data_IF_377290104824
#
_entry.id   IF_377290104824
#
_cell.length_a   1.000
_cell.length_b   1.000
_cell.length_c   1.000
_cell.angle_alpha   90.00
_cell.angle_beta   90.00
_cell.angle_gamma   90.00
#
_symmetry.space_group_name_H-M   'P 1'
#
loop_
_entity.id
_entity.type
_entity.pdbx_description
1 polymer ?
#
# COMPACT_ATOMS: atom_id res chain seq x y z
N UNK A 1 -6.41 27.00 -5.24
CA UNK A 1 -5.99 26.31 -3.48
C UNK A 1 -5.45 25.39 -3.82
N UNK A 2 -4.64 25.33 -2.80
CA UNK A 2 -3.82 24.05 -2.70
C UNK A 2 -3.99 23.46 -1.64
N UNK A 3 -4.23 22.15 -1.52
CA UNK A 3 -4.14 21.31 -0.40
C UNK A 3 -3.72 19.73 -0.73
N UNK A 4 -3.32 19.20 0.38
CA UNK A 4 -2.58 17.89 0.49
C UNK A 4 -4.00 16.75 1.31
N UNK A 5 -3.75 15.72 0.25
CA UNK A 5 -4.55 13.90 0.39
C UNK A 5 -3.53 13.61 1.49
N UNK A 6 -3.47 13.17 2.94
CA UNK A 6 -2.25 12.63 3.37
C UNK A 6 -3.46 11.11 3.64
N UNK A 7 -2.54 9.89 3.59
CA UNK A 7 -2.81 8.67 3.53
C UNK A 7 -1.88 8.24 4.32
N UNK A 8 -2.23 7.38 6.18
CA UNK A 8 -1.47 6.77 6.91
C UNK A 8 -1.88 5.37 6.61
N UNK A 9 -0.54 4.04 6.73
CA UNK A 9 -0.69 3.25 6.78
C UNK A 9 -0.22 2.83 8.11
N UNK A 10 -0.98 1.82 8.48
CA UNK A 10 -1.63 1.74 10.13
C UNK A 10 -0.91 0.52 10.33
N UNK A 11 -1.68 -0.88 10.02
CA UNK A 11 -1.62 -2.08 9.73
C UNK A 11 -1.59 -3.00 8.80
N UNK A 12 -0.85 -3.96 8.60
CA UNK A 12 -1.10 -4.97 7.40
C UNK A 12 -0.77 -6.38 7.60
N UNK A 13 -1.81 -7.34 7.22
CA UNK A 13 -1.22 -8.50 7.79
C UNK A 13 -1.43 -9.47 6.11
N UNK A 14 -0.06 -10.11 6.02
CA UNK A 14 0.01 -11.49 4.85
C UNK A 14 0.59 -12.93 6.29
N UNK A 15 0.15 -13.23 6.69
CA UNK A 15 0.76 -14.07 7.29
C UNK A 15 1.19 -15.46 6.96
N UNK A 16 0.84 -15.41 5.62
CA UNK A 16 0.97 -16.91 4.94
C UNK A 16 2.33 -16.44 3.39
N UNK A 17 2.70 -15.20 3.49
CA UNK A 17 3.63 -14.27 2.66
C UNK A 17 3.48 -14.54 0.82
N UNK A 18 2.07 -14.43 1.03
CA UNK A 18 1.37 -14.95 -0.76
C UNK A 18 1.48 -13.79 -1.86
N UNK A 19 1.59 -13.86 -2.49
CA UNK A 19 0.78 -12.89 -3.85
C UNK A 19 -0.58 -13.20 -4.57
N UNK A 20 -0.82 -12.13 -4.88
CA UNK A 20 -2.41 -12.03 -5.73
C UNK A 20 -2.28 -13.02 -6.04
N UNK A 21 -1.45 -13.80 -6.98
CA UNK A 21 -1.15 -14.91 -7.71
C UNK A 21 -1.46 -16.33 -7.49
N UNK A 22 -1.15 -16.32 -5.54
CA UNK A 22 -1.13 -17.23 -4.81
C UNK A 22 0.44 -18.33 -4.83
N UNK A 23 1.96 -17.51 -6.05
CA UNK A 23 2.78 -17.78 -5.45
C UNK A 23 3.52 -16.74 -4.06
N UNK A 24 4.43 -17.62 -3.49
CA UNK A 24 4.88 -17.19 -2.65
C UNK A 24 5.56 -15.63 -3.37
N UNK A 25 5.97 -14.35 -2.35
CA UNK A 25 6.27 -13.50 -2.47
C UNK A 25 7.85 -13.40 -3.01
N UNK A 26 8.98 -13.79 -2.05
CA UNK A 26 10.35 -14.39 -1.88
C UNK A 26 10.24 -16.11 -2.26
N UNK A 27 11.17 -16.15 -1.86
CA UNK A 27 11.26 -17.71 -2.40
C UNK A 27 10.74 -19.53 -1.12
N UNK A 28 10.49 -20.04 -2.50
CA UNK A 28 9.69 -21.11 -1.28
C UNK A 28 10.80 -21.41 -0.33
N UNK A 29 10.24 -22.19 0.96
CA UNK A 29 10.66 -23.15 2.11
C UNK A 29 11.59 -23.79 1.32
N UNK A 30 12.61 -24.21 2.23
CA UNK A 30 12.93 -25.77 1.47
C UNK A 30 12.07 -26.86 1.72
N UNK A 31 11.46 -27.46 0.99
CA UNK A 31 10.33 -28.45 1.45
C UNK A 31 9.18 -28.28 0.44
N UNK A 32 8.89 -27.45 -0.30
CA UNK A 32 7.99 -27.14 -0.95
C UNK A 32 6.26 -26.64 -0.55
N UNK A 33 5.80 -26.78 0.62
CA UNK A 33 4.56 -26.53 1.06
C UNK A 33 4.67 -25.01 1.41
N UNK A 34 5.19 -23.95 1.93
CA UNK A 34 4.87 -22.79 2.72
C UNK A 34 6.19 -21.95 2.30
N UNK A 35 5.59 -20.71 1.87
CA UNK A 35 6.94 -19.63 2.18
C UNK A 35 7.63 -19.41 3.19
N UNK A 36 8.84 -18.52 2.88
CA UNK A 36 9.78 -18.89 3.58
C UNK A 36 9.76 -17.94 4.86
N UNK A 37 9.70 -18.46 6.00
CA UNK A 37 9.29 -17.53 7.20
C UNK A 37 11.11 -16.71 7.55
N UNK A 38 11.70 -16.97 6.80
CA UNK A 38 13.35 -16.60 6.97
C UNK A 38 13.21 -15.53 5.40
N UNK A 39 12.42 -15.35 5.06
CA UNK A 39 12.50 -14.46 3.83
C UNK A 39 10.98 -14.09 3.10
N UNK A 40 10.97 -12.63 3.84
CA UNK A 40 9.62 -12.41 3.76
C UNK A 40 9.80 -10.93 2.96
N UNK A 41 7.90 -10.83 2.73
CA UNK A 41 7.73 -10.14 1.58
C UNK A 41 8.69 -8.36 1.99
N UNK A 42 8.95 -7.94 0.69
CA UNK A 42 8.99 -6.62 1.08
C UNK A 42 8.08 -5.62 0.42
N UNK A 43 7.18 -5.34 1.71
CA UNK A 43 5.90 -4.94 1.24
C UNK A 43 5.90 -3.10 1.85
N UNK A 44 5.65 -2.86 0.52
CA UNK A 44 5.27 -1.23 0.14
C UNK A 44 3.70 -1.21 -0.23
N UNK A 45 3.46 0.19 -0.08
CA UNK A 45 2.34 0.75 -0.35
C UNK A 45 1.91 1.59 -1.98
N UNK A 46 1.26 1.73 -2.30
CA UNK A 46 1.08 2.48 -3.63
C UNK A 46 -0.78 2.65 -3.54
N UNK A 47 -0.59 4.27 -3.51
CA UNK A 47 -2.31 5.11 -3.72
C UNK A 47 -2.31 5.75 -4.65
N UNK A 48 -3.56 5.31 -5.80
CA UNK A 48 -4.10 6.15 -6.66
C UNK A 48 -5.15 6.88 -6.22
N UNK A 49 -5.60 8.11 -6.67
CA UNK A 49 -6.25 9.00 -5.65
C UNK A 49 -7.30 9.37 -7.21
N UNK A 50 -8.51 9.28 -7.67
CA UNK A 50 -9.11 9.69 -8.71
C UNK A 50 -10.73 10.18 -7.89
N UNK A 51 -11.36 10.98 -9.23
CA UNK A 51 -12.75 11.38 -8.77
C UNK A 51 -13.82 9.96 -8.57
N UNK A 52 -14.63 10.50 -7.94
CA UNK A 52 -15.95 9.35 -7.71
C UNK A 52 -16.35 9.06 -8.55
N UNK A 53 -16.78 7.85 -8.85
CA UNK A 53 -17.54 7.23 -9.87
C UNK A 53 -18.85 6.25 -9.13
N UNK A 54 -19.74 6.20 -9.65
CA UNK A 54 -20.93 5.42 -9.13
C UNK A 54 -20.43 4.30 -9.34
N UNK A 55 -19.84 3.15 -10.18
CA UNK A 55 -19.22 2.45 -10.56
C UNK A 55 -17.96 2.56 -10.30
N UNK A 56 -16.85 1.62 -9.60
CA UNK A 56 -15.66 1.50 -9.29
C UNK A 56 -14.97 1.08 -10.29
N UNK A 57 -13.73 1.42 -11.26
CA UNK A 57 -12.76 0.68 -11.79
C UNK A 57 -11.38 0.94 -11.32
N UNK A 58 -10.97 -0.64 -10.83
CA UNK A 58 -9.75 -0.42 -9.91
C UNK A 58 -8.60 -0.02 -11.06
N UNK A 59 -8.82 0.24 -12.24
CA UNK A 59 -7.57 0.70 -13.08
C UNK A 59 -8.15 1.67 -13.65
N UNK A 60 -6.95 2.94 -13.82
CA UNK A 60 -7.50 4.34 -15.07
C UNK A 60 -6.88 5.08 -14.35
N UNK A 61 -6.37 6.21 -14.69
CA UNK A 61 -5.90 7.48 -14.55
C UNK A 61 -6.24 8.00 -13.44
N UNK A 62 -5.01 8.08 -12.36
CA UNK A 62 -5.06 8.81 -10.87
C UNK A 62 -5.17 10.14 -11.17
N UNK A 63 -6.62 10.95 -11.47
CA UNK A 63 -6.43 11.99 -12.05
C UNK A 63 -6.55 13.16 -10.31
N UNK A 64 -6.46 12.74 -9.76
CA UNK A 64 -6.04 13.57 -8.65
C UNK A 64 -4.51 13.59 -7.91
N UNK A 65 -3.90 12.36 -8.01
CA UNK A 65 -2.85 12.37 -8.16
C UNK A 65 -2.35 10.67 -7.69
N UNK A 66 -1.05 10.33 -7.20
CA UNK A 66 -0.99 8.80 -6.68
C UNK A 66 0.80 9.37 -5.82
N UNK A 67 1.13 8.38 -5.36
CA UNK A 67 2.30 8.20 -4.11
C UNK A 67 2.22 6.85 -3.68
N UNK A 68 3.60 6.66 -3.44
CA UNK A 68 3.70 5.26 -2.90
C UNK A 68 4.92 5.37 -1.75
N UNK A 69 4.78 4.48 -0.50
CA UNK A 69 5.71 4.42 0.72
C UNK A 69 7.35 4.14 0.18
N UNK A 70 8.06 3.72 0.63
CA UNK A 70 9.53 2.77 0.54
C UNK A 70 8.81 1.73 1.11
N UNK A 71 9.79 0.55 1.15
CA UNK A 71 9.55 -0.83 1.32
C UNK A 71 9.18 -0.44 3.64
N UNK A 72 7.92 -1.35 3.83
CA UNK A 72 7.60 -0.74 5.42
C UNK A 72 8.05 -1.80 6.05
N UNK A 73 8.09 -3.25 5.60
CA UNK A 73 8.04 -4.62 6.26
C UNK A 73 8.20 -5.63 5.31
N UNK A 74 8.62 -6.68 6.20
CA UNK A 74 7.72 -7.90 5.81
C UNK A 74 6.77 -8.27 5.99
N UNK A 75 6.06 -9.62 5.87
CA UNK A 75 4.72 -10.28 5.81
C UNK A 75 3.78 -9.35 6.47
N UNK A 76 4.11 -9.22 7.39
CA UNK A 76 3.13 -8.19 8.50
C UNK A 76 3.85 -7.04 9.39
N UNK A 77 2.78 -6.25 9.39
CA UNK A 77 4.07 -4.68 10.16
C UNK A 77 2.24 -4.05 10.60
N UNK A 78 2.52 -3.57 12.26
CA UNK A 78 1.73 -2.58 12.65
C UNK A 78 2.57 -1.71 13.34
N UNK A 79 2.49 -0.07 12.34
CA UNK A 79 3.34 1.01 12.77
C UNK A 79 2.24 1.47 14.35
N UNK A 80 3.31 1.76 15.13
CA UNK A 80 2.74 2.19 16.09
C UNK A 80 2.65 4.10 15.75
N UNK A 81 1.89 4.81 16.78
CA UNK A 81 1.52 6.39 16.19
C UNK A 81 2.55 7.22 16.15
N UNK A 82 3.81 6.34 16.77
CA UNK A 82 5.29 7.40 17.00
C UNK A 82 5.78 7.38 15.39
N UNK A 83 5.46 6.29 14.44
CA UNK A 83 6.14 6.44 13.50
C UNK A 83 6.12 6.93 12.22
N UNK A 84 5.50 8.37 12.41
CA UNK A 84 5.21 9.46 11.26
C UNK A 84 6.01 9.47 10.01
N UNK A 85 7.09 9.28 10.05
CA UNK A 85 7.77 9.43 9.21
C UNK A 85 7.50 7.96 8.03
N UNK A 86 7.29 6.80 8.50
CA UNK A 86 7.20 6.00 7.71
C UNK A 86 5.91 5.03 7.57
N UNK A 87 5.55 5.12 5.86
CA UNK A 87 4.04 4.66 5.89
C UNK A 87 3.33 5.55 5.60
N UNK A 88 3.57 7.42 5.51
CA UNK A 88 2.91 7.66 4.88
C UNK A 88 3.09 8.00 3.67
N UNK A 89 2.05 8.64 2.64
CA UNK A 89 1.71 9.00 1.63
C UNK A 89 1.57 10.51 1.83
N UNK A 90 1.77 11.28 0.80
CA UNK A 90 1.19 12.64 0.08
C UNK A 90 1.11 12.84 -0.95
N UNK A 91 -0.66 13.47 -1.14
CA UNK A 91 -0.80 13.46 -2.57
C UNK A 91 -1.41 14.82 -2.99
N UNK A 92 -0.90 15.81 -3.14
CA UNK A 92 -0.45 17.05 -3.01
C UNK A 92 -1.41 17.46 -4.78
N UNK A 93 -2.83 18.49 -4.36
CA UNK A 93 -3.52 19.22 -5.56
C UNK A 93 -3.64 20.37 -5.45
N UNK A 94 -4.30 20.89 -6.49
CA UNK A 94 -4.26 22.56 -6.91
C UNK A 94 -5.47 22.42 -7.23
N UNK A 95 -6.16 22.12 -7.27
CA UNK A 95 -7.91 22.40 -7.62
C UNK A 95 -8.60 22.59 -6.34
N UNK A 96 -10.05 22.69 -6.75
CA UNK A 96 -11.14 22.86 -5.14
C UNK A 96 -11.46 21.25 -5.01
N UNK A 97 -11.18 21.26 -3.74
CA UNK A 97 -11.45 19.51 -3.13
C UNK A 97 -13.08 19.42 -3.28
N UNK A 98 -13.24 18.50 -4.08
CA UNK A 98 -14.70 18.21 -4.58
C UNK A 98 -15.74 17.56 -3.45
N UNK A 99 -15.41 17.40 -1.79
CA UNK A 99 -15.93 16.60 -1.04
C UNK A 99 -16.97 15.15 -1.03
N UNK A 100 -16.96 14.93 -2.33
CA UNK A 100 -17.91 13.78 -2.73
C UNK A 100 -17.49 12.73 -2.35
#
# INVERSE_FOLDING_TARGET
AVGMFELQIRNFQNPDGLLQSGECCDLPASGGQRCSARDQCDTFFYACLKEYQARVLPKGACTFGSGSTGVLGGNSLSLQHHDHTNGHIVIRFKYAWPVS
#
